data_IF_170241451360
#
_entry.id   IF_170241451360
#
_cell.length_a   1.000
_cell.length_b   1.000
_cell.length_c   1.000
_cell.angle_alpha   90.00
_cell.angle_beta   90.00
_cell.angle_gamma   90.00
#
_symmetry.space_group_name_H-M   'P 1'
#
loop_
_entity.id
_entity.type
_entity.pdbx_description
1 polymer ?
#
# COMPACT_ATOMS: atom_id res chain seq x y z
N UNK A 1 -1.27 -1.76 -7.88
CA UNK A 1 -0.56 -3.02 -7.23
C UNK A 1 -1.96 -3.44 -6.79
N UNK A 2 -1.89 -4.94 -6.44
CA UNK A 2 -2.89 -5.70 -5.93
C UNK A 2 -2.97 -6.27 -4.54
N UNK A 3 -3.61 -6.63 -3.59
CA UNK A 3 -3.83 -7.18 -2.69
C UNK A 3 -4.50 -8.73 -3.18
N UNK A 4 -4.09 -10.03 -2.80
CA UNK A 4 -4.47 -11.20 -3.24
C UNK A 4 -4.80 -11.71 -2.01
N UNK A 5 -6.30 -12.37 -1.32
CA UNK A 5 -6.32 -12.78 -0.36
C UNK A 5 -6.90 -14.42 -0.68
N UNK A 6 -5.62 -15.36 0.34
CA UNK A 6 -6.13 -16.47 0.14
C UNK A 6 -6.77 -17.18 1.49
N UNK A 7 -7.78 -17.97 1.33
CA UNK A 7 -8.82 -18.67 2.33
C UNK A 7 -7.90 -19.93 1.96
N UNK A 8 -6.99 -20.86 2.86
CA UNK A 8 -6.47 -21.77 2.74
C UNK A 8 -6.44 -22.60 4.01
N UNK A 9 -5.94 -23.85 3.70
CA UNK A 9 -5.62 -25.12 4.75
C UNK A 9 -4.58 -24.43 6.19
N UNK A 10 -4.44 -24.86 6.61
CA UNK A 10 -3.65 -24.70 8.03
C UNK A 10 -2.15 -24.65 7.58
N UNK A 11 -1.27 -24.02 6.96
CA UNK A 11 0.21 -24.32 6.55
C UNK A 11 0.83 -25.43 7.75
N UNK A 12 1.48 -26.50 7.43
CA UNK A 12 2.54 -26.89 8.10
C UNK A 12 3.86 -26.52 7.98
N UNK A 13 4.47 -25.02 7.29
CA UNK A 13 5.81 -24.66 7.22
C UNK A 13 6.14 -23.79 7.87
N UNK A 14 6.70 -24.03 8.69
CA UNK A 14 7.38 -23.05 9.88
C UNK A 14 7.82 -21.65 9.43
N UNK A 15 7.39 -20.71 8.19
CA UNK A 15 6.98 -19.42 7.50
C UNK A 15 5.52 -19.46 7.98
N UNK A 16 4.63 -20.16 8.03
CA UNK A 16 3.62 -19.94 8.77
C UNK A 16 3.15 -19.86 9.91
N UNK A 17 4.24 -19.87 11.04
CA UNK A 17 3.85 -19.13 12.15
C UNK A 17 4.10 -17.41 12.52
N UNK A 18 4.90 -17.16 10.92
CA UNK A 18 5.09 -15.44 10.79
C UNK A 18 4.19 -14.50 10.84
N UNK A 19 4.27 -13.15 11.38
CA UNK A 19 2.66 -12.85 11.07
C UNK A 19 2.98 -11.85 9.50
N UNK A 20 4.16 -11.92 9.66
CA UNK A 20 4.46 -10.76 8.16
C UNK A 20 5.97 -10.95 7.81
N UNK A 21 5.92 -10.97 6.55
CA UNK A 21 7.39 -10.60 5.25
C UNK A 21 7.62 -10.32 4.47
N UNK A 22 8.46 -9.39 3.86
CA UNK A 22 9.13 -9.03 3.33
C UNK A 22 9.64 -9.88 1.99
N UNK A 23 9.08 -9.87 0.77
CA UNK A 23 9.74 -10.95 0.08
C UNK A 23 10.32 -10.10 -1.45
N UNK A 24 12.09 -10.48 -0.94
CA UNK A 24 12.91 -9.56 -2.34
C UNK A 24 12.42 -10.07 -3.77
N UNK A 25 12.75 -8.84 -4.72
CA UNK A 25 12.32 -8.97 -5.85
C UNK A 25 13.34 -9.85 -6.80
N UNK A 26 14.31 -10.29 -5.86
CA UNK A 26 15.60 -11.78 -6.31
C UNK A 26 14.46 -12.82 -6.44
N UNK A 27 13.74 -13.38 -5.23
CA UNK A 27 13.26 -14.07 -4.75
C UNK A 27 11.50 -14.21 -5.58
N UNK A 28 11.23 -13.34 -5.69
CA UNK A 28 9.60 -13.07 -6.02
C UNK A 28 9.48 -11.94 -7.02
N UNK A 29 9.45 -11.79 -9.02
CA UNK A 29 8.76 -10.81 -9.17
C UNK A 29 7.27 -10.16 -9.32
N UNK A 30 6.49 -11.18 -8.35
CA UNK A 30 5.27 -11.12 -8.28
C UNK A 30 4.92 -10.32 -6.60
N UNK A 31 5.42 -11.35 -5.82
CA UNK A 31 4.92 -10.84 -4.27
C UNK A 31 6.17 -9.80 -3.89
N UNK A 32 5.44 -9.35 -3.02
CA UNK A 32 6.34 -7.78 -2.30
C UNK A 32 6.40 -8.45 -0.87
N UNK A 33 5.08 -8.91 -0.68
CA UNK A 33 4.83 -9.32 0.89
C UNK A 33 4.04 -10.15 0.98
N UNK A 34 4.46 -11.03 1.85
CA UNK A 34 2.92 -12.25 2.63
C UNK A 34 2.64 -11.82 3.93
N UNK A 35 1.47 -12.11 4.43
CA UNK A 35 0.62 -10.84 5.68
C UNK A 35 0.13 -12.44 6.20
N UNK A 36 0.27 -12.95 7.11
CA UNK A 36 -0.45 -13.76 7.58
C UNK A 36 -1.60 -13.24 8.65
N UNK A 37 -2.57 -13.10 7.75
CA UNK A 37 -4.13 -12.39 8.97
C UNK A 37 -4.30 -13.43 9.86
N UNK A 38 -4.34 -14.95 9.96
CA UNK A 38 -4.82 -15.31 11.28
C UNK A 38 -4.25 -14.94 12.58
N UNK A 39 -2.24 -15.14 12.28
CA UNK A 39 -1.90 -14.74 13.18
C UNK A 39 -1.75 -13.11 13.78
N UNK A 40 -1.64 -12.39 12.74
CA UNK A 40 -1.82 -11.01 12.86
C UNK A 40 -2.69 -10.33 13.57
N UNK A 41 -4.15 -10.89 13.43
CA UNK A 41 -5.49 -11.10 14.25
C UNK A 41 -6.74 -12.13 14.13
N UNK A 42 -5.79 -12.68 15.39
CA UNK A 42 -6.40 -13.80 15.78
C UNK A 42 -7.87 -13.86 15.96
N UNK A 43 -8.56 -12.86 16.46
CA UNK A 43 -9.62 -12.89 17.22
C UNK A 43 -10.49 -12.34 16.08
N UNK A 44 -10.33 -12.08 14.56
CA UNK A 44 -10.91 -11.76 13.32
C UNK A 44 -11.41 -12.08 12.25
N UNK A 45 -11.07 -13.55 12.98
CA UNK A 45 -11.79 -14.44 11.66
C UNK A 45 -12.52 -15.86 12.60
N UNK A 46 -12.64 -16.71 11.83
CA UNK A 46 -13.64 -18.35 12.74
C UNK A 46 -12.27 -19.05 12.81
N UNK A 47 -12.41 -19.69 13.89
CA UNK A 47 -11.19 -20.06 14.30
C UNK A 47 -10.87 -21.58 13.33
N UNK A 48 -11.08 -21.79 12.67
CA UNK A 48 -11.25 -22.99 11.61
C UNK A 48 -10.58 -22.35 10.00
N UNK A 49 -10.36 -20.85 10.19
CA UNK A 49 -10.18 -20.06 8.95
C UNK A 49 -8.45 -19.79 9.13
N UNK A 50 -7.99 -19.58 7.81
CA UNK A 50 -6.56 -19.54 7.97
C UNK A 50 -6.64 -18.57 6.60
N UNK A 51 -5.70 -17.25 6.82
CA UNK A 51 -6.25 -16.50 5.53
C UNK A 51 -4.53 -15.81 5.48
N UNK A 52 -3.91 -15.58 4.38
CA UNK A 52 -2.72 -15.02 3.65
C UNK A 52 -3.34 -13.69 2.96
N UNK A 53 -3.18 -12.44 3.25
CA UNK A 53 -2.75 -11.69 2.08
C UNK A 53 -1.42 -11.86 1.92
N UNK A 54 -1.60 -11.67 0.42
CA UNK A 54 -0.02 -11.19 -0.24
C UNK A 54 -0.86 -10.08 -1.13
N UNK A 55 0.66 -9.19 -1.03
CA UNK A 55 0.67 -7.60 -1.51
C UNK A 55 1.40 -7.82 -2.58
N UNK A 56 1.02 -7.89 -3.47
CA UNK A 56 1.73 -7.91 -5.51
C UNK A 56 1.60 -6.95 -6.01
N UNK A 57 2.21 -6.91 -7.35
CA UNK A 57 2.74 -6.14 -8.29
C UNK A 57 3.51 -5.29 -7.61
N UNK A 58 4.62 -4.91 -8.36
CA UNK A 58 6.46 -4.01 -8.06
C UNK A 58 6.00 -2.77 -9.39
N UNK A 59 6.82 -1.70 -9.05
CA UNK A 59 7.31 -0.85 -10.04
C UNK A 59 8.09 -1.54 -11.05
N UNK A 60 8.18 -1.09 -12.30
CA UNK A 60 9.05 -2.00 -12.78
C UNK A 60 8.81 -3.48 -13.17
N UNK A 61 8.05 -4.23 -12.67
CA UNK A 61 7.97 -5.69 -12.64
C UNK A 61 6.83 -6.10 -13.47
N UNK A 62 5.67 -7.27 -13.50
CA UNK A 62 5.39 -7.48 -14.15
C UNK A 62 3.79 -6.77 -14.13
N UNK A 63 2.96 -6.23 -15.33
CA UNK A 63 2.52 -5.39 -15.66
C UNK A 63 1.28 -6.31 -14.75
N UNK A 64 0.39 -6.37 -13.91
CA UNK A 64 -0.76 -7.45 -13.14
C UNK A 64 -1.99 -6.66 -13.59
N UNK A 65 -2.26 -5.26 -14.50
CA UNK A 65 -3.57 -4.83 -14.42
C UNK A 65 -4.29 -5.67 -15.84
N UNK A 66 -3.28 -6.00 -16.80
CA UNK A 66 -3.67 -7.18 -17.50
C UNK A 66 -4.38 -8.60 -17.38
N UNK A 67 -4.17 -8.91 -16.52
CA UNK A 67 -4.65 -10.37 -15.54
C UNK A 67 -5.80 -10.41 -15.19
N UNK A 68 -6.39 -11.37 -15.24
CA UNK A 68 -7.86 -11.21 -14.52
C UNK A 68 -7.64 -11.62 -13.04
N UNK A 69 -8.75 -11.71 -12.48
CA UNK A 69 -8.34 -11.96 -10.67
C UNK A 69 -7.77 -13.43 -10.59
N UNK A 70 -8.85 -14.42 -11.52
CA UNK A 70 -8.57 -15.87 -11.48
C UNK A 70 -7.08 -16.19 -11.81
N UNK A 71 -6.70 -15.64 -13.20
CA UNK A 71 -4.84 -15.35 -13.30
C UNK A 71 -4.00 -14.86 -12.27
N UNK A 72 -4.03 -14.21 -11.58
CA UNK A 72 -3.79 -12.83 -10.67
C UNK A 72 -3.71 -14.05 -9.21
N UNK A 73 -4.53 -14.68 -8.75
CA UNK A 73 -4.92 -15.86 -7.48
C UNK A 73 -4.29 -16.68 -8.27
N UNK A 74 -3.82 -17.49 -8.78
CA UNK A 74 -3.24 -18.48 -9.53
C UNK A 74 -1.98 -18.39 -9.21
N UNK A 75 -1.37 -17.21 -10.05
CA UNK A 75 0.17 -16.76 -10.07
C UNK A 75 0.55 -16.52 -8.54
N UNK A 76 -0.44 -16.02 -8.03
CA UNK A 76 0.03 -15.96 -6.49
C UNK A 76 0.68 -16.89 -5.97
N UNK A 77 -0.31 -18.10 -5.88
CA UNK A 77 -0.35 -19.05 -5.37
C UNK A 77 0.79 -20.17 -6.22
N UNK A 78 1.46 -20.25 -6.93
CA UNK A 78 2.17 -20.62 -8.18
C UNK A 78 3.87 -20.07 -7.34
N UNK A 79 3.80 -18.35 -7.33
CA UNK A 79 4.74 -17.86 -6.97
C UNK A 79 5.05 -18.39 -5.38
N UNK A 80 4.14 -18.22 -4.69
CA UNK A 80 4.02 -18.50 -3.01
C UNK A 80 5.22 -20.10 -3.25
N UNK A 81 4.52 -20.86 -3.69
CA UNK A 81 5.19 -22.06 -4.16
C UNK A 81 6.98 -22.43 -4.28
N UNK A 82 7.27 -21.58 -4.76
CA UNK A 82 8.46 -20.93 -5.62
C UNK A 82 9.49 -20.38 -4.62
N UNK A 83 8.53 -19.66 -3.59
CA UNK A 83 9.49 -19.26 -2.49
C UNK A 83 9.24 -19.99 -1.42
N UNK A 84 8.66 -21.08 -1.60
CA UNK A 84 8.80 -22.45 -0.13
C UNK A 84 7.21 -22.66 0.55
N UNK A 85 6.94 -21.23 0.35
CA UNK A 85 5.16 -21.81 0.79
C UNK A 85 4.35 -22.47 0.11
N UNK A 86 3.91 -23.49 0.18
CA UNK A 86 3.36 -24.46 -0.34
C UNK A 86 1.63 -24.05 0.38
N UNK A 87 0.86 -23.85 -0.16
CA UNK A 87 -0.49 -24.03 0.46
C UNK A 87 -1.87 -24.22 -0.35
N UNK A 88 -2.73 -24.70 -0.04
CA UNK A 88 -3.95 -25.69 -0.78
C UNK A 88 -5.00 -24.45 -0.45
N UNK A 89 -5.29 -23.53 -1.35
CA UNK A 89 -6.58 -22.14 -1.35
C UNK A 89 -7.70 -23.07 -1.54
N UNK A 90 -8.26 -23.14 -0.71
CA UNK A 90 -9.84 -22.89 -1.25
C UNK A 90 -10.61 -21.95 -2.14
N UNK A 91 -10.52 -20.80 -1.38
CA UNK A 91 -10.94 -19.55 -2.28
C UNK A 91 -9.84 -18.41 -2.21
N UNK A 92 -9.85 -17.85 -3.02
CA UNK A 92 -8.85 -16.16 -3.17
C UNK A 92 -10.28 -15.02 -3.30
N UNK A 93 -9.48 -13.78 -2.96
CA UNK A 93 -10.24 -12.77 -3.36
C UNK A 93 -9.18 -11.64 -4.00
N UNK A 94 -9.21 -10.81 -4.73
CA UNK A 94 -8.34 -9.79 -5.50
C UNK A 94 -9.32 -8.27 -5.24
N UNK A 95 -7.98 -7.76 -4.46
CA UNK A 95 -8.33 -6.13 -4.58
C UNK A 95 -7.42 -5.57 -5.06
N UNK A 96 -7.92 -4.62 -6.34
CA UNK A 96 -6.98 -3.54 -7.05
C UNK A 96 -6.89 -1.78 -6.54
N UNK A 97 -5.54 -1.91 -6.42
CA UNK A 97 -5.47 -0.61 -6.01
C UNK A 97 -4.76 0.34 -6.91
N UNK A 98 -5.43 0.61 -8.03
CA UNK A 98 -5.32 1.71 -8.69
C UNK A 98 -4.62 2.93 -8.99
N UNK A 99 -3.65 3.42 -9.04
CA UNK A 99 -2.82 4.58 -8.63
C UNK A 99 -3.01 5.00 -7.13
N UNK A 100 -3.19 4.09 -6.21
CA UNK A 100 -3.33 4.46 -4.87
C UNK A 100 -2.25 4.52 -4.25
N UNK A 101 -0.90 4.46 -4.67
CA UNK A 101 0.39 5.44 -3.89
C UNK A 101 1.21 6.48 -4.95
N UNK A 102 1.42 7.51 -4.64
CA UNK A 102 2.09 8.42 -5.56
C UNK A 102 4.12 7.52 -5.31
N UNK A 103 4.41 7.88 -6.69
CA UNK A 103 5.34 7.49 -7.06
C UNK A 103 6.55 8.50 -7.53
N UNK A 104 7.43 9.19 -6.47
CA UNK A 104 8.20 9.85 -6.36
C UNK A 104 9.25 9.82 -7.47
N UNK A 105 9.41 10.35 -7.97
CA UNK A 105 10.72 10.02 -9.51
C UNK A 105 11.26 11.04 -9.50
N UNK A 106 12.69 11.26 -9.87
CA UNK A 106 13.75 12.03 -9.90
C UNK A 106 12.90 13.72 -9.47
N UNK A 107 13.81 14.43 -8.96
CA UNK A 107 13.06 15.93 -9.17
C UNK A 107 11.65 16.02 -8.33
N UNK A 108 11.15 14.93 -7.56
CA UNK A 108 10.06 15.20 -7.40
C UNK A 108 9.67 16.62 -5.83
N UNK A 109 11.00 16.34 -5.12
CA UNK A 109 10.74 18.08 -4.36
C UNK A 109 11.35 18.72 -4.87
N UNK A 110 12.05 19.25 -6.27
CA UNK A 110 11.95 20.65 -7.08
C UNK A 110 10.55 21.10 -7.12
N UNK A 111 9.46 19.74 -8.04
CA UNK A 111 8.50 20.16 -8.50
C UNK A 111 7.76 20.67 -7.16
N UNK A 112 7.92 19.59 -5.92
CA UNK A 112 6.77 20.63 -4.70
C UNK A 112 7.22 21.45 -4.57
N UNK A 113 8.18 22.01 -4.67
CA UNK A 113 9.04 23.49 -4.44
C UNK A 113 8.28 24.06 -5.20
N UNK A 114 8.04 24.12 -6.10
CA UNK A 114 7.86 25.40 -7.24
C UNK A 114 6.12 24.97 -7.02
N UNK A 115 5.80 23.85 -6.64
CA UNK A 115 3.88 24.03 -6.53
C UNK A 115 3.99 24.94 -4.88
N UNK A 116 4.92 24.38 -3.71
CA UNK A 116 4.59 25.56 -2.48
C UNK A 116 4.93 27.08 -3.33
N UNK A 117 5.70 27.43 -3.95
CA UNK A 117 6.18 28.76 -4.72
C UNK A 117 4.95 29.38 -5.21
N UNK A 118 4.43 28.44 -6.35
CA UNK A 118 3.07 29.34 -6.84
C UNK A 118 2.05 29.45 -5.62
N UNK A 119 1.73 28.80 -4.83
CA UNK A 119 0.54 28.60 -3.93
C UNK A 119 0.69 29.91 -2.85
N UNK A 120 2.07 30.21 -2.35
CA UNK A 120 2.15 31.39 -1.33
C UNK A 120 1.87 32.02 -2.00
N UNK A 121 1.90 32.85 -3.90
CA UNK A 121 0.87 33.50 -4.55
C UNK A 121 0.04 33.69 -4.60
N UNK A 122 -1.29 32.81 -4.08
CA UNK A 122 -2.79 32.48 -4.09
C UNK A 122 -3.26 32.96 -2.99
N UNK A 123 -3.71 33.76 -2.02
CA UNK A 123 -4.21 33.97 -0.92
C UNK A 123 -5.19 32.70 -0.86
N UNK A 124 -5.67 32.19 0.58
CA UNK A 124 -6.36 31.37 0.70
C UNK A 124 -6.55 30.08 -0.17
N UNK A 125 -5.20 30.00 -0.50
CA UNK A 125 -5.14 27.88 -1.59
C UNK A 125 -3.88 27.41 -0.47
N UNK A 126 -4.50 26.01 -0.41
CA UNK A 126 -3.33 25.53 0.35
C UNK A 126 -3.46 24.12 0.07
N UNK A 127 -2.47 23.04 -0.21
CA UNK A 127 -2.03 22.07 -0.39
C UNK A 127 -1.31 21.34 0.74
N UNK A 128 -2.14 19.90 0.67
CA UNK A 128 -1.45 18.73 1.78
C UNK A 128 -1.95 17.66 1.47
N UNK A 129 -1.31 16.16 1.58
CA UNK A 129 -1.77 15.12 0.83
C UNK A 129 -0.58 14.33 0.50
N UNK A 130 -0.37 12.91 0.47
CA UNK A 130 0.53 12.09 0.14
C UNK A 130 1.45 12.46 -1.46
N UNK A 131 0.87 13.22 -2.64
CA UNK A 131 1.79 13.51 -3.38
C UNK A 131 2.64 14.84 -3.02
N UNK A 132 2.32 15.67 -1.72
CA UNK A 132 2.79 16.64 -1.19
C UNK A 132 3.71 16.33 -0.23
N UNK A 133 3.66 15.47 1.16
CA UNK A 133 3.64 15.66 1.82
C UNK A 133 4.84 14.31 2.37
N UNK A 134 4.40 12.99 1.33
CA UNK A 134 5.11 11.97 1.44
C UNK A 134 3.70 10.97 1.93
N UNK A 135 3.68 9.56 1.59
CA UNK A 135 2.63 8.70 2.03
C UNK A 135 3.49 8.37 3.17
N UNK A 136 1.73 7.49 3.81
CA UNK A 136 1.71 7.20 4.92
C UNK A 136 0.54 7.86 6.19
N UNK A 137 0.47 6.93 6.84
CA UNK A 137 -0.80 7.73 8.23
C UNK A 137 -0.28 8.94 8.75
N UNK A 138 0.96 8.69 8.83
CA UNK A 138 2.13 9.84 10.14
C UNK A 138 2.04 10.74 9.26
N UNK A 139 3.11 11.18 8.33
CA UNK A 139 3.46 11.93 7.46
C UNK A 139 1.39 12.93 6.87
N UNK A 140 0.44 11.91 6.51
CA UNK A 140 -0.86 12.50 6.75
C UNK A 140 -1.46 13.56 7.51
N UNK A 141 -1.19 13.16 8.42
CA UNK A 141 -2.02 13.63 10.21
C UNK A 141 -0.74 15.08 9.84
N UNK A 142 0.84 15.11 10.49
CA UNK A 142 1.25 15.85 10.06
C UNK A 142 1.27 17.31 9.71
N UNK A 143 1.06 16.77 7.95
CA UNK A 143 0.07 17.72 6.77
C UNK A 143 -1.12 18.16 7.18
N UNK A 144 -1.68 17.50 7.26
CA UNK A 144 -3.42 17.69 7.62
C UNK A 144 -3.51 19.05 8.67
N UNK A 145 -2.31 18.61 10.10
CA UNK A 145 -2.56 19.70 11.06
C UNK A 145 -1.76 21.24 10.69
N UNK A 146 -0.44 20.69 10.41
CA UNK A 146 0.16 22.02 9.62
C UNK A 146 -0.99 23.09 8.31
N UNK A 147 -1.70 22.57 7.68
CA UNK A 147 -2.39 23.31 6.75
C UNK A 147 -3.25 23.75 6.89
N UNK A 148 -3.80 23.21 8.27
CA UNK A 148 -4.92 23.65 9.18
C UNK A 148 -4.54 25.28 10.58
N UNK A 149 -3.41 24.67 10.91
CA UNK A 149 -2.72 26.25 11.50
C UNK A 149 -2.43 27.07 10.25
N UNK A 150 -1.79 26.89 9.01
CA UNK A 150 -1.48 27.70 8.35
C UNK A 150 -3.13 28.60 7.80
N UNK A 151 -4.07 27.78 7.57
CA UNK A 151 -5.21 28.71 7.25
C UNK A 151 -6.01 29.19 8.41
N UNK A 152 -5.79 28.79 9.51
CA UNK A 152 -5.89 30.02 11.20
C UNK A 152 -5.14 31.23 10.80
N UNK A 153 -3.63 31.00 10.63
CA UNK A 153 -2.92 32.33 10.96
C UNK A 153 -3.44 33.10 9.58
N UNK A 154 -3.67 32.83 8.23
CA UNK A 154 -4.17 33.43 7.44
C UNK A 154 -5.27 34.44 7.65
N UNK A 155 -6.48 33.22 8.03
CA UNK A 155 -7.53 34.14 8.55
C UNK A 155 -7.39 35.24 9.43
N UNK A 156 -6.41 35.11 10.23
CA UNK A 156 -6.39 35.90 11.94
C UNK A 156 -5.40 37.23 11.21
N UNK A 157 -4.71 36.92 10.11
CA UNK A 157 -4.23 38.74 9.79
C UNK A 157 -4.88 39.29 9.09
N UNK A 158 -5.27 40.76 9.91
CA UNK A 158 -5.46 41.53 9.14
C UNK A 158 -5.52 41.75 7.80
N UNK A 159 -7.00 41.70 6.71
CA UNK A 159 -7.45 42.02 5.31
C UNK A 159 -6.92 43.11 5.22
N UNK A 160 -5.28 43.76 5.19
CA UNK A 160 -5.29 45.15 4.75
C UNK A 160 -6.27 45.45 3.13
N UNK A 161 -6.95 46.61 3.32
CA UNK A 161 -8.12 46.94 2.53
C UNK A 161 -7.27 47.27 1.05
#
# INVERSE_FOLDING_TARGET
>A
VAAVVLRIDRPTHPLAEAVDWFVGSAWSPLIRQVVNLTNKWPDRHPADTHLLRLNVGRDRGINIDQWSDEELGAASVEELGRIGLRVNPHNHLVHRFTAAMPQPGPLHHERIDAVRTGLSRLPGLFAAGAGVNGAGVPNAIIAGNKVATDVLEEKLLPQNP
#
